data_IF_299977064411
#
_entry.id   IF_299977064411
#
_cell.length_a   1.000
_cell.length_b   1.000
_cell.length_c   1.000
_cell.angle_alpha   90.00
_cell.angle_beta   90.00
_cell.angle_gamma   90.00
#
_symmetry.space_group_name_H-M   'P 1'
#
loop_
_entity.id
_entity.type
_entity.pdbx_description
1 polymer ?
#
# COMPACT_ATOMS: atom_id res chain seq x y z
N UNK A 1 -2.48 9.30 -14.28
CA UNK A 1 -2.97 8.40 -13.11
C UNK A 1 -3.49 8.32 -12.26
N UNK A 2 -4.80 7.62 -12.17
CA UNK A 2 -5.72 7.66 -11.19
C UNK A 2 -5.22 6.80 -9.77
N UNK A 3 -4.92 6.92 -8.48
CA UNK A 3 -4.69 6.24 -7.82
C UNK A 3 -5.73 5.69 -7.27
N UNK A 4 -6.09 4.63 -7.62
CA UNK A 4 -7.02 3.69 -7.00
C UNK A 4 -6.43 3.07 -5.66
N UNK A 5 -7.09 4.25 -5.20
CA UNK A 5 -6.53 4.05 -3.40
C UNK A 5 -7.99 3.56 -2.84
N UNK A 6 -7.87 2.67 -2.40
CA UNK A 6 -9.27 2.39 -1.84
C UNK A 6 -10.77 2.11 -2.27
N UNK A 7 -10.92 2.23 -3.70
CA UNK A 7 -12.03 2.07 -3.73
C UNK A 7 -12.41 0.20 -4.04
N UNK A 8 -12.90 -0.12 -2.18
CA UNK A 8 -13.26 -1.80 -2.61
C UNK A 8 -14.15 -2.34 -4.03
N UNK A 9 -13.53 -3.15 -4.65
CA UNK A 9 -13.90 -3.37 -5.97
C UNK A 9 -15.14 -3.33 -6.51
N UNK A 10 -15.52 -1.78 -6.61
CA UNK A 10 -16.65 -1.56 -7.00
C UNK A 10 -17.30 -0.19 -8.51
N UNK A 11 -16.13 -0.45 -9.05
CA UNK A 11 -16.06 0.72 -10.30
C UNK A 11 -15.88 0.22 -11.62
N UNK A 12 -15.17 -0.83 -11.75
CA UNK A 12 -15.07 -1.66 -13.54
C UNK A 12 -15.79 -3.47 -13.11
N UNK A 13 -17.02 -3.46 -13.35
CA UNK A 13 -17.57 -4.18 -13.54
C UNK A 13 -17.74 -4.26 -15.31
N UNK A 14 -17.26 -4.58 -15.99
CA UNK A 14 -17.71 -4.53 -17.49
C UNK A 14 -19.67 -4.20 -17.59
N UNK A 15 -19.54 -3.47 -18.82
CA UNK A 15 -21.37 -2.93 -18.47
C UNK A 15 -22.40 -4.78 -18.43
N UNK A 16 -21.75 -5.65 -18.74
CA UNK A 16 -22.38 -6.97 -18.57
C UNK A 16 -22.61 -7.32 -17.36
N UNK A 17 -21.79 -7.36 -16.40
CA UNK A 17 -21.92 -7.95 -15.20
C UNK A 17 -22.36 -6.62 -14.30
N UNK A 18 -22.14 -5.83 -14.81
CA UNK A 18 -22.83 -4.49 -13.73
C UNK A 18 -24.35 -4.96 -14.29
N UNK A 19 -25.10 -5.16 -15.48
CA UNK A 19 -26.41 -5.48 -15.68
C UNK A 19 -26.97 -6.49 -15.34
N UNK A 20 -26.32 -7.48 -14.62
CA UNK A 20 -26.19 -8.79 -13.78
C UNK A 20 -26.68 -8.36 -12.46
N UNK A 21 -26.17 -7.74 -12.00
CA UNK A 21 -26.47 -7.17 -10.23
C UNK A 21 -27.85 -6.40 -10.53
N UNK A 22 -27.96 -5.41 -11.62
CA UNK A 22 -29.50 -4.45 -11.44
C UNK A 22 -30.30 -5.30 -11.57
N UNK A 23 -30.75 -6.07 -11.37
CA UNK A 23 -32.12 -6.55 -11.66
C UNK A 23 -33.41 -6.57 -10.76
N UNK A 24 -34.39 -6.50 -10.85
CA UNK A 24 -35.69 -6.78 -9.98
C UNK A 24 -35.90 -7.78 -10.40
N UNK A 25 -35.06 -8.68 -10.76
CA UNK A 25 -35.81 -10.45 -10.22
C UNK A 25 -34.86 -10.70 -9.13
N UNK A 26 -35.89 -11.38 -8.17
CA UNK A 26 -35.40 -11.96 -7.53
C UNK A 26 -34.13 -13.64 -7.64
N UNK A 27 -33.38 -13.66 -6.81
CA UNK A 27 -32.33 -14.91 -6.85
C UNK A 27 -32.42 -15.62 -5.93
N UNK A 28 -32.15 -17.25 -6.12
CA UNK A 28 -32.71 -18.00 -5.11
C UNK A 28 -31.55 -17.71 -3.97
N UNK A 29 -31.57 -17.90 -3.09
CA UNK A 29 -30.81 -17.95 -1.77
C UNK A 29 -30.05 -18.76 -1.27
N UNK A 30 -28.24 -18.30 -1.38
CA UNK A 30 -27.14 -19.38 -1.53
C UNK A 30 -27.21 -20.00 -0.25
N UNK A 31 -28.23 -19.49 0.83
CA UNK A 31 -27.40 -20.04 2.06
C UNK A 31 -25.88 -18.72 2.79
N UNK A 32 -26.03 -18.39 2.28
CA UNK A 32 -24.94 -17.39 2.84
C UNK A 32 -25.04 -16.89 4.34
N UNK A 33 -23.95 -17.08 5.08
CA UNK A 33 -23.79 -17.10 6.24
C UNK A 33 -22.95 -15.73 6.49
N UNK A 34 -23.84 -14.68 7.28
CA UNK A 34 -22.95 -13.40 7.46
C UNK A 34 -23.08 -13.58 8.93
N UNK A 35 -21.81 -12.52 9.09
CA UNK A 35 -21.63 -11.77 10.56
C UNK A 35 -21.18 -10.53 10.39
N UNK A 36 -21.63 -9.88 11.60
CA UNK A 36 -20.95 -8.65 11.39
C UNK A 36 -20.15 -7.95 12.67
N UNK A 37 -19.08 -6.58 12.87
CA UNK A 37 -18.80 -6.60 13.91
C UNK A 37 -18.57 -4.79 13.89
N UNK A 38 -18.94 -4.02 14.26
CA UNK A 38 -18.57 -2.32 14.27
C UNK A 38 -17.43 -1.56 15.01
N UNK A 39 -16.90 -0.66 14.39
CA UNK A 39 -16.13 0.51 15.10
C UNK A 39 -16.84 1.49 15.20
N UNK A 40 -16.18 2.39 15.63
CA UNK A 40 -16.95 3.95 16.17
C UNK A 40 -17.31 4.43 14.49
N UNK A 41 -16.23 4.07 13.54
CA UNK A 41 -16.52 4.23 12.13
C UNK A 41 -17.18 3.80 11.30
N UNK A 42 -17.53 2.57 11.30
CA UNK A 42 -18.39 1.67 10.27
C UNK A 42 -18.39 0.36 10.72
N UNK A 43 -19.08 -0.67 9.89
CA UNK A 43 -19.59 -1.88 9.99
C UNK A 43 -18.50 -2.68 9.22
N UNK A 44 -17.90 -3.77 9.82
CA UNK A 44 -17.45 -5.33 9.17
C UNK A 44 -18.39 -6.22 9.00
N UNK A 45 -19.31 -6.35 7.72
CA UNK A 45 -19.52 -7.71 7.64
C UNK A 45 -18.65 -8.84 7.08
N UNK A 46 -18.82 -10.32 7.17
CA UNK A 46 -18.18 -11.14 7.01
C UNK A 46 -19.11 -12.32 6.43
N UNK A 47 -18.99 -12.53 5.00
CA UNK A 47 -20.06 -13.65 4.48
C UNK A 47 -18.93 -14.81 4.34
N UNK A 48 -19.37 -15.77 4.35
CA UNK A 48 -19.35 -17.19 4.38
C UNK A 48 -20.29 -17.98 3.60
N UNK A 49 -20.46 -19.13 3.73
CA UNK A 49 -21.14 -20.44 2.98
C UNK A 49 -20.81 -20.39 1.75
N UNK A 50 -20.37 -19.74 1.07
CA UNK A 50 -20.02 -19.99 -0.38
C UNK A 50 -18.52 -20.83 -1.03
N UNK A 51 -18.63 -21.39 -1.90
CA UNK A 51 -17.64 -21.93 -2.46
C UNK A 51 -16.51 -20.94 -3.19
N UNK A 52 -15.29 -21.10 -3.12
CA UNK A 52 -14.91 -20.54 -3.44
C UNK A 52 -14.68 -20.62 -5.36
N UNK A 53 -14.75 -19.68 -6.47
CA UNK A 53 -15.59 -19.80 -7.43
C UNK A 53 -13.93 -17.97 -8.47
N UNK A 54 -12.80 -19.23 -9.18
CA UNK A 54 -12.81 -18.57 -10.60
C UNK A 54 -13.11 -16.98 -10.94
N UNK A 55 -13.00 -15.97 -10.83
CA UNK A 55 -13.77 -15.24 -11.59
C UNK A 55 -15.30 -14.71 -11.47
N UNK A 56 -15.61 -15.14 -10.12
CA UNK A 56 -17.03 -14.81 -9.48
C UNK A 56 -16.59 -13.46 -8.48
N UNK A 57 -17.83 -12.60 -8.62
CA UNK A 57 -17.68 -11.68 -8.26
C UNK A 57 -18.97 -11.48 -6.80
N UNK A 58 -18.54 -11.30 -5.50
CA UNK A 58 -19.71 -10.71 -4.80
C UNK A 58 -19.89 -9.83 -4.64
N UNK A 59 -20.95 -8.86 -4.72
CA UNK A 59 -21.43 -7.34 -4.64
C UNK A 59 -22.45 -7.65 -3.45
N UNK A 60 -22.06 -6.54 -2.41
CA UNK A 60 -23.02 -5.85 -1.55
C UNK A 60 -23.66 -4.82 -1.97
N UNK A 61 -25.38 -4.69 -2.06
CA UNK A 61 -25.95 -3.07 -2.22
C UNK A 61 -26.92 -3.15 -0.63
N UNK A 62 -26.82 -1.59 -0.54
CA UNK A 62 -28.14 -1.28 0.53
C UNK A 62 -29.06 -1.02 0.16
N UNK A 63 -29.88 -1.84 0.56
CA UNK A 63 -31.66 -1.48 0.53
C UNK A 63 -32.73 -0.96 1.50
N UNK A 64 -34.14 -0.32 0.89
CA UNK A 64 -34.67 0.04 1.89
C UNK A 64 -35.69 -1.25 2.21
N UNK A 65 -36.96 -0.87 2.91
CA UNK A 65 -37.68 -2.10 3.11
C UNK A 65 -38.67 -2.37 2.22
N UNK A 66 -38.83 -1.40 1.38
CA UNK A 66 -39.45 -1.89 -0.08
C UNK A 66 -38.66 -2.70 -1.19
N UNK A 67 -37.42 -2.38 -0.86
CA UNK A 67 -36.30 -3.18 -1.78
C UNK A 67 -35.75 -2.23 -2.45
N UNK A 68 -35.91 -1.57 -3.02
CA UNK A 68 -35.10 -0.44 -3.41
C UNK A 68 -33.41 -0.11 -3.35
N UNK A 69 -32.95 0.41 -3.92
CA UNK A 69 -31.48 0.78 -3.56
C UNK A 69 -31.26 1.91 -2.80
N UNK A 70 -30.82 2.29 -1.86
CA UNK A 70 -29.78 2.95 -1.42
C UNK A 70 -28.86 3.82 -2.24
N UNK A 71 -28.94 5.24 -1.68
CA UNK A 71 -27.68 5.78 -2.25
C UNK A 71 -25.98 6.23 -1.96
N UNK A 72 -25.46 5.91 -2.39
CA UNK A 72 -24.16 6.42 -1.60
C UNK A 72 -24.05 7.72 -0.86
N UNK A 73 -23.40 7.86 -0.11
CA UNK A 73 -22.99 9.40 0.33
C UNK A 73 -21.53 9.98 -0.14
N UNK A 74 -20.79 9.00 -1.20
CA UNK A 74 -19.55 9.23 -1.45
C UNK A 74 -19.00 8.61 -2.42
N UNK A 75 -18.99 9.22 -3.59
CA UNK A 75 -18.61 8.52 -4.83
C UNK A 75 -17.54 7.71 -4.66
N UNK A 76 -16.82 7.17 -3.98
CA UNK A 76 -15.97 5.79 -3.70
C UNK A 76 -16.37 4.68 -3.53
N UNK A 77 -18.39 4.89 -3.12
CA UNK A 77 -18.80 3.82 -2.55
C UNK A 77 -20.01 3.51 -3.53
N UNK A 78 -20.20 4.21 -4.49
CA UNK A 78 -21.21 4.53 -5.41
C UNK A 78 -21.05 3.84 -6.74
N UNK A 79 -21.90 2.87 -7.36
CA UNK A 79 -21.60 2.32 -8.63
C UNK A 79 -22.41 3.22 -9.41
N UNK A 80 -22.67 3.13 -10.67
CA UNK A 80 -22.69 3.94 -11.92
C UNK A 80 -23.91 4.76 -11.84
N UNK A 81 -25.27 4.20 -10.98
CA UNK A 81 -26.55 5.17 -10.86
C UNK A 81 -25.98 5.73 -9.33
N UNK A 82 -25.22 6.09 -8.33
CA UNK A 82 -24.80 6.04 -7.37
C UNK A 82 -25.83 5.39 -6.49
N UNK A 83 -25.69 4.11 -6.42
CA UNK A 83 -26.48 3.46 -5.70
C UNK A 83 -25.16 2.62 -4.61
N UNK A 84 -25.30 2.89 -3.37
CA UNK A 84 -24.41 1.88 -2.81
C UNK A 84 -24.27 0.69 -2.81
N UNK A 85 -22.69 0.44 -3.11
CA UNK A 85 -22.25 -0.89 -3.71
C UNK A 85 -20.63 -1.19 -2.97
N UNK A 86 -20.43 -2.15 -2.81
CA UNK A 86 -18.83 -2.68 -2.42
C UNK A 86 -18.70 -3.89 -3.45
N UNK A 87 -18.29 -4.20 -4.29
CA UNK A 87 -17.79 -5.47 -4.63
C UNK A 87 -16.34 -6.33 -4.30
N UNK A 88 -16.05 -7.11 -4.08
CA UNK A 88 -15.12 -8.25 -4.26
C UNK A 88 -14.91 -9.46 -4.68
N UNK A 89 -13.64 -10.01 -5.38
CA UNK A 89 -13.56 -11.33 -5.82
C UNK A 89 -13.78 -12.55 -5.15
N UNK A 90 -14.25 -13.28 -5.76
CA UNK A 90 -14.47 -14.63 -4.79
C UNK A 90 -13.31 -15.64 -4.71
N UNK A 91 -12.57 -15.70 -4.22
CA UNK A 91 -11.34 -16.34 -4.47
C UNK A 91 -10.88 -17.27 -3.16
N UNK A 92 -11.48 -17.02 -2.15
CA UNK A 92 -11.22 -17.50 -0.46
C UNK A 92 -12.95 -18.14 -0.39
N UNK A 93 -12.96 -19.11 0.91
CA UNK A 93 -14.26 -19.50 1.72
C UNK A 93 -14.74 -18.17 2.39
N UNK A 94 -14.06 -17.02 2.48
CA UNK A 94 -14.66 -15.75 3.10
C UNK A 94 -14.51 -14.43 2.30
N UNK A 95 -15.64 -13.38 2.50
CA UNK A 95 -15.34 -12.18 2.42
C UNK A 95 -15.55 -10.78 2.82
N UNK A 96 -15.16 -10.04 3.31
CA UNK A 96 -15.18 -9.39 4.04
C UNK A 96 -15.62 -7.67 3.78
N UNK A 97 -16.59 -7.14 3.87
CA UNK A 97 -16.79 -5.68 3.29
C UNK A 97 -16.81 -5.08 4.40
N UNK A 98 -16.66 -3.69 4.61
CA UNK A 98 -16.28 -2.40 5.48
C UNK A 98 -17.30 -1.15 4.96
N UNK A 99 -18.41 -1.18 5.41
CA UNK A 99 -19.37 -0.50 5.38
C UNK A 99 -19.65 0.55 6.59
N UNK A 100 -18.90 2.19 6.17
CA UNK A 100 -19.24 3.38 6.99
C UNK A 100 -20.34 3.89 7.38
N UNK A 101 -19.99 4.04 8.37
CA UNK A 101 -21.88 4.12 8.79
C UNK A 101 -22.33 5.30 8.58
N UNK A 102 -21.96 6.54 7.57
CA UNK A 102 -22.01 7.83 6.79
C UNK A 102 -22.43 7.23 5.66
N UNK A 103 -21.98 6.37 5.06
CA UNK A 103 -21.86 6.35 3.64
C UNK A 103 -22.96 5.62 2.88
N UNK A 104 -24.16 5.56 3.50
CA UNK A 104 -25.48 5.05 2.68
C UNK A 104 -26.43 6.22 3.30
N UNK A 105 -27.01 6.88 2.43
CA UNK A 105 -28.42 7.73 2.25
C UNK A 105 -29.80 7.42 2.31
N UNK A 106 -30.43 7.56 3.03
CA UNK A 106 -31.87 7.13 3.55
C UNK A 106 -32.21 5.96 4.06
N UNK A 107 -31.35 5.48 4.75
CA UNK A 107 -31.07 4.26 5.89
C UNK A 107 -32.34 4.78 6.66
N UNK A 108 -33.28 3.82 7.18
CA UNK A 108 -34.76 4.43 7.73
C UNK A 108 -34.23 3.44 9.49
N UNK A 109 -34.41 4.39 10.32
CA UNK A 109 -33.91 3.98 11.68
C UNK A 109 -32.31 3.44 11.54
N UNK A 110 -32.33 2.95 12.81
CA UNK A 110 -30.93 1.97 12.92
C UNK A 110 -30.56 0.77 11.90
N UNK A 111 -31.88 -0.06 11.10
CA UNK A 111 -31.62 -1.17 10.45
C UNK A 111 -31.48 -0.96 9.05
N UNK A 112 -30.25 -1.79 8.40
CA UNK A 112 -29.91 -1.65 7.20
C UNK A 112 -30.21 -3.19 6.23
N UNK A 113 -30.71 -3.34 5.46
CA UNK A 113 -30.60 -4.52 4.81
C UNK A 113 -29.69 -4.27 3.69
N UNK A 114 -28.91 -5.20 3.74
CA UNK A 114 -27.60 -5.33 3.16
C UNK A 114 -28.14 -6.68 1.76
N UNK A 115 -28.02 -6.55 0.44
CA UNK A 115 -28.47 -7.58 -0.52
C UNK A 115 -26.80 -8.12 -0.81
N UNK A 116 -26.26 -9.49 -0.52
CA UNK A 116 -25.13 -9.68 -0.67
C UNK A 116 -25.97 -10.63 -2.47
N UNK A 117 -24.99 -10.60 -3.69
CA UNK A 117 -25.31 -11.34 -5.02
C UNK A 117 -23.57 -11.80 -5.79
N UNK A 118 -24.07 -13.06 -5.91
CA UNK A 118 -22.71 -13.29 -6.55
C UNK A 118 -23.10 -14.06 -7.56
N UNK A 119 -22.39 -13.23 -8.99
CA UNK A 119 -22.23 -13.38 -10.28
C UNK A 119 -21.10 -14.14 -10.65
N UNK A 120 -20.99 -14.98 -11.88
CA UNK A 120 -20.05 -15.31 -12.63
C UNK A 120 -20.34 -15.18 -14.22
N UNK A 121 -19.34 -14.22 -14.38
CA UNK A 121 -19.62 -13.45 -15.85
C UNK A 121 -21.03 -12.73 -15.80
N UNK A 122 -21.64 -12.96 -16.42
CA UNK A 122 -22.92 -11.71 -16.71
C UNK A 122 -24.61 -12.36 -16.22
N UNK A 123 -24.39 -13.51 -15.24
CA UNK A 123 -25.28 -13.50 -14.60
C UNK A 123 -25.15 -14.02 -13.23
N UNK A 124 -26.05 -12.77 -12.78
CA UNK A 124 -26.45 -13.44 -10.99
C UNK A 124 -26.79 -14.37 -10.90
N UNK A 125 -25.88 -14.98 -10.35
CA UNK A 125 -26.48 -16.84 -9.66
C UNK A 125 -27.52 -16.82 -7.88
N UNK A 126 -27.16 -15.53 -7.16
CA UNK A 126 -28.04 -16.07 -6.08
C UNK A 126 -27.73 -14.96 -5.56
N UNK A 127 -29.02 -14.37 -4.52
CA UNK A 127 -29.08 -13.73 -3.46
C UNK A 127 -29.62 -14.39 -1.81
N UNK A 128 -28.29 -13.34 -1.07
CA UNK A 128 -29.00 -13.69 0.28
C UNK A 128 -29.29 -12.23 0.98
N UNK A 129 -29.80 -11.84 2.39
CA UNK A 129 -30.10 -10.88 2.47
C UNK A 129 -30.19 -10.42 4.18
N UNK A 130 -29.57 -9.73 4.88
CA UNK A 130 -29.00 -9.32 6.03
C UNK A 130 -28.92 -8.21 6.53
N UNK A 131 -29.91 -8.21 8.06
CA UNK A 131 -30.06 -7.16 8.39
C UNK A 131 -29.05 -6.87 9.23
N UNK A 132 -28.57 -5.65 9.08
CA UNK A 132 -27.61 -4.98 10.22
C UNK A 132 -27.67 -4.03 10.94
N UNK A 133 -27.31 -3.09 12.00
CA UNK A 133 -27.59 -2.08 12.40
C UNK A 133 -26.48 -1.06 11.88
N UNK A 134 -26.82 0.25 11.90
CA UNK A 134 -26.12 1.68 11.35
C UNK A 134 -25.87 2.64 12.63
N UNK A 135 -24.96 2.80 13.34
CA UNK A 135 -25.01 3.86 13.78
C UNK A 135 -24.86 5.50 12.94
N UNK A 136 -25.82 6.35 13.38
CA UNK A 136 -26.58 7.82 12.91
C UNK A 136 -25.38 8.38 12.57
N UNK A 137 -24.24 9.05 11.47
CA UNK A 137 -23.44 9.20 11.68
C UNK A 137 -22.91 10.80 9.86
N UNK A 138 -22.57 11.29 9.96
CA UNK A 138 -22.35 12.01 8.95
C UNK A 138 -21.12 11.03 8.53
N UNK A 139 -20.83 11.33 6.72
CA UNK A 139 -19.79 10.42 5.97
C UNK A 139 -19.01 11.40 6.33
N UNK A 140 -17.47 10.69 6.60
CA UNK A 140 -16.23 11.65 6.36
C UNK A 140 -15.12 10.65 5.91
N UNK A 141 -14.37 11.20 4.88
CA UNK A 141 -13.34 10.17 3.92
C UNK A 141 -12.44 10.60 5.02
N UNK A 142 -11.83 11.43 5.40
CA UNK A 142 -11.07 11.21 6.35
C UNK A 142 -11.21 10.21 7.95
N UNK A 143 -12.21 10.41 8.32
CA UNK A 143 -12.60 9.18 9.09
C UNK A 143 -12.44 7.85 8.88
N UNK A 144 -12.54 7.69 7.67
CA UNK A 144 -12.34 6.32 6.42
C UNK A 144 -10.76 6.14 6.64
N UNK A 145 -10.30 7.12 6.01
CA UNK A 145 -8.83 6.92 5.79
C UNK A 145 -7.86 7.24 6.70
N UNK A 146 -8.49 7.66 7.75
CA UNK A 146 -7.74 7.95 9.32
C UNK A 146 -6.64 6.64 9.33
N UNK A 147 -6.82 5.13 9.45
CA UNK A 147 -5.52 4.42 10.13
C UNK A 147 -4.47 4.93 9.15
N UNK A 148 -5.07 4.59 7.56
CA UNK A 148 -3.80 5.26 6.04
C UNK A 148 -3.41 6.12 6.22
N UNK A 149 -4.04 7.54 6.72
CA UNK A 149 -3.18 8.61 6.77
C UNK A 149 -2.15 9.07 8.03
N UNK A 150 -2.91 8.38 8.94
CA UNK A 150 -1.72 7.81 10.34
C UNK A 150 -0.39 6.86 10.01
N UNK A 151 -1.02 6.09 9.39
CA UNK A 151 0.64 5.33 8.67
C UNK A 151 1.72 6.44 7.97
N UNK A 152 0.72 7.55 7.33
CA UNK A 152 1.46 8.15 6.16
C UNK A 152 2.68 9.66 7.17
N UNK A 153 1.25 10.05 8.38
CA UNK A 153 2.07 10.28 9.08
C UNK A 153 3.19 10.18 10.20
N UNK A 154 3.03 8.59 10.54
CA UNK A 154 4.10 7.87 11.17
C UNK A 154 5.44 7.94 10.41
N UNK A 155 5.25 7.58 9.14
CA UNK A 155 6.27 7.42 7.56
C UNK A 155 7.33 8.87 7.75
N UNK A 156 6.14 9.82 7.46
CA UNK A 156 7.02 11.53 7.39
C UNK A 156 7.28 11.89 8.81
N UNK A 157 7.27 11.08 10.01
CA UNK A 157 8.14 11.29 11.06
C UNK A 157 8.99 10.84 11.66
N UNK A 158 9.66 10.03 10.69
CA UNK A 158 10.39 8.88 11.04
C UNK A 158 11.89 9.45 11.28
N UNK A 159 12.33 10.36 10.24
CA UNK A 159 13.37 11.02 10.93
C UNK A 159 13.33 12.82 11.37
N UNK A 160 12.02 13.22 11.44
CA UNK A 160 12.04 14.57 11.82
C UNK A 160 10.12 14.69 12.30
N UNK A 161 9.92 16.24 12.54
CA UNK A 161 8.54 16.66 12.27
C UNK A 161 7.77 17.01 11.34
N UNK A 162 6.61 16.74 11.03
CA UNK A 162 5.85 16.32 9.44
C UNK A 162 6.33 18.18 9.01
N UNK A 163 6.93 18.02 7.69
CA UNK A 163 7.41 19.32 6.78
C UNK A 163 6.27 19.56 6.52
N UNK A 164 6.19 20.99 5.46
CA UNK A 164 5.21 21.32 5.24
C UNK A 164 4.33 20.78 3.64
N UNK A 165 5.33 20.31 2.82
CA UNK A 165 5.14 19.85 1.83
C UNK A 165 4.57 18.21 1.92
N UNK A 166 4.45 17.55 3.14
CA UNK A 166 4.12 16.57 3.49
C UNK A 166 2.35 16.44 3.41
N UNK A 167 2.50 18.31 4.77
CA UNK A 167 0.71 18.41 4.95
C UNK A 167 0.09 18.86 3.88
N UNK A 168 0.89 19.14 2.85
CA UNK A 168 0.50 19.91 1.64
C UNK A 168 -0.33 18.85 0.46
N UNK A 169 0.64 17.65 0.38
CA UNK A 169 0.51 16.08 0.11
C UNK A 169 -0.74 15.89 0.26
N UNK A 170 -1.10 15.71 1.20
CA UNK A 170 -2.15 14.85 2.18
C UNK A 170 -3.27 16.15 2.20
N UNK A 171 -2.97 16.97 1.66
CA UNK A 171 -4.24 17.86 2.18
C UNK A 171 -4.98 17.80 0.30
N UNK A 172 -3.96 17.78 -0.34
CA UNK A 172 -4.09 17.39 -1.81
C UNK A 172 -4.56 16.53 -2.29
N UNK A 173 -4.01 15.19 -1.57
CA UNK A 173 -4.90 14.06 -1.85
C UNK A 173 -6.39 14.20 -1.47
N UNK A 174 -6.63 14.58 -0.29
CA UNK A 174 -8.20 14.47 0.36
C UNK A 174 -8.96 15.38 -0.49
N UNK A 175 -8.07 16.91 -1.13
CA UNK A 175 -9.18 17.69 -1.69
C UNK A 175 -9.30 17.07 -3.17
N UNK A 176 -8.59 17.08 -4.22
CA UNK A 176 -8.39 16.52 -5.23
C UNK A 176 -8.69 14.86 -5.39
N UNK A 177 -7.94 14.42 -4.79
CA UNK A 177 -8.48 12.64 -5.30
C UNK A 177 -10.05 12.46 -4.64
N UNK A 178 -9.91 12.52 -3.28
CA UNK A 178 -10.97 11.86 -2.62
C UNK A 178 -12.65 13.32 -3.21
N UNK A 179 -12.40 14.50 -3.18
CA UNK A 179 -13.06 14.91 -2.98
C UNK A 179 -13.26 16.06 -1.77
N UNK A 180 -13.04 15.78 -0.73
CA UNK A 180 -13.00 16.42 0.49
C UNK A 180 -13.43 17.76 0.44
N UNK A 181 -14.30 17.93 1.55
CA UNK A 181 -14.93 19.20 2.04
C UNK A 181 -13.59 19.87 3.12
N UNK A 182 -14.41 21.74 3.21
CA UNK A 182 -13.42 22.08 3.86
C UNK A 182 -13.59 21.47 5.52
N UNK A 183 -14.55 21.02 5.72
CA UNK A 183 -14.80 20.19 7.33
C UNK A 183 -13.56 18.92 8.01
N UNK A 184 -13.66 18.63 6.32
CA UNK A 184 -12.67 17.15 6.13
C UNK A 184 -11.49 17.54 6.50
N UNK A 185 -11.20 18.67 5.45
CA UNK A 185 -9.39 18.84 5.89
C UNK A 185 -9.12 19.82 6.95
N UNK A 186 -9.99 20.54 7.63
CA UNK A 186 -10.00 20.51 9.10
C UNK A 186 -9.50 19.32 10.07
N UNK A 187 -10.84 18.23 9.38
CA UNK A 187 -10.63 17.44 10.68
C UNK A 187 -9.16 16.30 10.13
N UNK A 188 -8.82 16.40 8.74
CA UNK A 188 -7.46 16.33 8.74
C UNK A 188 -6.36 16.92 9.27
N UNK A 189 -6.52 18.53 9.43
CA UNK A 189 -5.70 19.12 10.17
C UNK A 189 -5.42 18.54 11.22
N UNK A 190 -6.71 18.33 12.19
CA UNK A 190 -6.66 18.26 13.58
C UNK A 190 -5.75 16.39 13.77
N UNK A 191 -5.93 15.61 12.63
CA UNK A 191 -5.18 14.13 12.70
C UNK A 191 -4.08 14.72 12.27
N UNK A 192 -3.81 15.43 11.60
CA UNK A 192 -1.90 15.91 11.91
C UNK A 192 -0.89 16.26 12.69
N UNK A 193 -2.25 16.65 13.88
CA UNK A 193 -1.67 17.54 15.26
C UNK A 193 -0.43 16.47 15.66
N UNK A 194 0.73 16.32 16.39
CA UNK A 194 1.54 15.59 17.14
C UNK A 194 0.00 15.08 18.69
N UNK A 195 0.08 13.82 18.46
CA UNK A 195 -0.94 12.96 19.05
C UNK A 195 -0.18 12.52 20.21
N UNK A 196 -1.49 11.52 21.35
CA UNK A 196 -0.57 10.36 21.65
C UNK A 196 -0.16 8.96 20.46
N UNK A 197 1.37 8.91 21.53
CA UNK A 197 2.22 7.38 20.53
C UNK A 197 1.03 6.04 20.34
N UNK A 198 0.29 6.02 19.44
CA UNK A 198 -0.20 4.69 19.11
C UNK A 198 1.00 3.99 18.34
N UNK A 199 0.82 2.53 18.59
CA UNK A 199 1.65 1.67 18.34
C UNK A 199 1.09 1.64 16.45
N UNK A 200 2.16 1.15 15.76
CA UNK A 200 2.40 1.24 14.29
C UNK A 200 1.22 0.10 13.82
N UNK A 201 1.32 -1.13 14.68
CA UNK A 201 1.22 -2.16 14.83
C UNK A 201 -0.40 -2.44 14.85
N UNK A 202 -1.12 -0.84 15.75
CA UNK A 202 -2.19 -1.06 15.98
C UNK A 202 -3.03 -0.26 14.55
N UNK A 203 -2.78 0.33 14.42
CA UNK A 203 -3.33 1.57 13.27
C UNK A 203 -3.13 0.70 11.98
N UNK A 204 -2.09 -0.56 12.12
CA UNK A 204 -2.02 -1.43 10.94
C UNK A 204 -3.28 -2.55 11.06
N UNK A 205 -3.33 -2.65 12.33
CA UNK A 205 -4.80 -3.58 12.05
C UNK A 205 -5.96 -2.98 11.89
N UNK A 206 -6.07 -1.85 12.13
CA UNK A 206 -7.50 -1.17 12.14
C UNK A 206 -7.50 -0.45 10.45
N UNK A 207 -6.49 0.00 9.78
CA UNK A 207 -6.12 -0.11 8.23
C UNK A 207 -6.56 -1.96 7.61
N UNK A 208 -6.29 -3.28 8.10
CA UNK A 208 -6.63 -3.79 7.31
C UNK A 208 -8.34 -4.54 7.87
N UNK A 209 -8.88 -3.91 8.58
CA UNK A 209 -10.45 -4.04 9.44
C UNK A 209 -10.83 -3.37 8.68
N UNK A 210 -10.84 -1.74 8.68
CA UNK A 210 -11.32 -0.76 7.58
C UNK A 210 -11.20 -1.30 6.12
N UNK A 211 -10.49 -1.72 5.57
CA UNK A 211 -10.03 -2.00 4.20
C UNK A 211 -9.49 -3.15 3.70
N UNK A 212 -10.43 -4.64 4.08
CA UNK A 212 -10.03 -5.68 3.97
C UNK A 212 -9.86 -6.17 2.54
N UNK A 213 -9.83 -5.33 1.23
CA UNK A 213 -9.42 -5.78 0.38
C UNK A 213 -8.04 -4.76 -0.22
N UNK A 214 -7.48 -3.83 1.01
CA UNK A 214 -6.57 -3.52 0.50
C UNK A 214 -5.52 -3.09 -0.82
N UNK A 215 -5.12 -2.97 -1.74
CA UNK A 215 -4.27 -2.71 -2.39
C UNK A 215 -2.89 -2.86 -2.06
N UNK A 216 -1.99 -3.37 -1.53
CA UNK A 216 -0.69 -3.30 -1.20
C UNK A 216 0.32 -2.33 -2.32
N UNK A 217 0.27 -2.43 -3.29
CA UNK A 217 0.68 -1.73 -4.29
C UNK A 217 0.02 -0.03 -4.43
N UNK A 218 -0.80 0.31 -4.49
CA UNK A 218 -1.02 1.46 -4.03
C UNK A 218 -0.91 1.71 -2.82
N UNK A 219 -1.21 1.28 -1.54
CA UNK A 219 -0.42 1.69 -0.73
C UNK A 219 0.96 2.29 -0.39
N UNK A 220 1.38 1.59 -1.30
CA UNK A 220 3.19 1.43 -1.32
C UNK A 220 3.39 2.88 -2.02
N UNK A 221 2.52 2.87 -2.93
CA UNK A 221 2.66 4.36 -3.77
C UNK A 221 2.64 5.73 -2.99
N UNK A 222 1.04 5.64 -2.25
CA UNK A 222 0.65 6.48 -0.98
C UNK A 222 1.78 6.91 -0.37
N UNK A 223 3.05 5.90 0.22
CA UNK A 223 4.12 5.79 1.31
C UNK A 223 5.23 6.30 0.41
N UNK A 224 5.53 6.39 -0.77
CA UNK A 224 6.41 6.78 -1.93
C UNK A 224 5.93 8.33 -1.72
N UNK A 225 4.74 8.87 -1.91
CA UNK A 225 4.51 10.19 -2.50
C UNK A 225 4.88 11.04 -1.20
N UNK A 226 4.19 10.42 0.16
CA UNK A 226 4.29 11.12 1.27
C UNK A 226 5.61 11.14 2.13
N UNK A 227 6.77 10.38 1.58
CA UNK A 227 7.93 10.52 1.76
C UNK A 227 8.77 11.53 0.84
N UNK A 228 8.91 11.12 -0.35
CA UNK A 228 9.27 11.91 -1.62
C UNK A 228 8.48 13.25 -1.51
N UNK A 229 7.78 13.56 -1.01
CA UNK A 229 7.19 15.42 -0.85
C UNK A 229 8.15 15.93 -0.86
N UNK A 230 9.58 16.04 -0.08
CA UNK A 230 10.96 16.92 -0.17
C UNK A 230 12.21 16.66 -0.73
N UNK A 231 11.54 15.40 -1.73
CA UNK A 231 12.75 14.65 -2.73
C UNK A 231 13.46 13.65 -2.65
N UNK A 232 13.43 13.23 -1.61
CA UNK A 232 14.42 12.50 -1.56
C UNK A 232 14.33 11.14 -0.72
N UNK A 233 13.36 10.09 -0.54
CA UNK A 233 12.62 9.27 0.70
C UNK A 233 14.42 8.38 1.24
N UNK A 234 14.45 8.84 2.50
CA UNK A 234 15.74 8.52 2.96
C UNK A 234 15.54 6.94 3.74
N UNK A 235 16.79 6.18 3.82
CA UNK A 235 17.08 4.72 4.71
C UNK A 235 15.77 4.75 6.20
N UNK A 236 15.73 6.02 6.91
CA UNK A 236 14.92 5.57 8.12
C UNK A 236 13.28 5.34 7.07
N UNK A 237 13.13 5.87 6.87
CA UNK A 237 11.59 6.17 5.86
C UNK A 237 11.22 4.92 5.06
N UNK A 238 13.02 4.16 4.27
CA UNK A 238 12.36 3.03 3.90
C UNK A 238 12.28 2.00 4.49
N UNK A 239 12.78 1.91 5.97
CA UNK A 239 12.75 0.83 6.50
C UNK A 239 11.55 1.10 7.37
N UNK A 240 11.10 2.20 7.84
CA UNK A 240 9.31 2.38 7.95
C UNK A 240 8.30 1.72 6.99
N UNK A 241 8.58 2.23 5.85
CA UNK A 241 7.57 1.50 5.18
C UNK A 241 7.85 0.15 4.90
N UNK A 242 8.50 -0.47 4.61
CA UNK A 242 8.97 -2.05 4.59
C UNK A 242 8.43 -2.60 6.19
N UNK A 243 8.82 -1.99 7.16
CA UNK A 243 7.69 -2.64 8.64
C UNK A 243 6.05 -2.47 8.55
N UNK A 244 6.24 -1.05 7.72
CA UNK A 244 4.27 -1.05 7.83
C UNK A 244 3.85 -1.65 6.54
N UNK A 245 4.24 -2.12 5.22
CA UNK A 245 3.52 -3.12 4.31
C UNK A 245 3.95 -4.20 4.95
N UNK A 246 4.72 -4.74 5.42
CA UNK A 246 5.12 -6.15 6.23
C UNK A 246 4.01 -6.09 7.12
N UNK A 247 3.25 -5.12 8.08
CA UNK A 247 2.48 -5.71 8.89
C UNK A 247 0.57 -5.65 8.16
N UNK A 248 0.78 -4.96 6.78
CA UNK A 248 -0.34 -5.33 5.72
C UNK A 248 -0.47 -6.40 5.57
N UNK A 249 0.86 -6.81 5.42
CA UNK A 249 0.44 -8.66 4.64
C UNK A 249 1.55 -8.97 3.73
N UNK A 250 2.70 -7.62 3.29
CA UNK A 250 3.44 -7.74 2.29
C UNK A 250 4.37 -8.92 2.26
N UNK A 251 4.43 -9.96 1.39
CA UNK A 251 5.56 -10.46 1.46
C UNK A 251 6.78 -9.98 1.14
N UNK A 252 8.23 -10.97 2.13
CA UNK A 252 9.19 -10.57 1.49
C UNK A 252 9.85 -10.09 0.16
N UNK A 253 9.45 -10.95 -0.94
CA UNK A 253 9.44 -10.97 -1.88
C UNK A 253 9.60 -9.63 -2.86
N UNK A 254 8.34 -9.37 -2.59
CA UNK A 254 7.93 -7.92 -3.18
C UNK A 254 7.85 -6.89 -2.38
N UNK A 255 8.56 -6.63 -1.10
CA UNK A 255 9.02 -6.00 -0.28
C UNK A 255 10.66 -5.44 -0.96
N UNK A 256 11.61 -6.77 -0.93
CA UNK A 256 12.73 -6.61 -1.96
C UNK A 256 12.34 -6.03 -3.41
N UNK A 257 11.35 -6.31 -4.17
CA UNK A 257 11.83 -5.47 -5.40
C UNK A 257 11.24 -3.95 -5.39
N UNK A 258 10.10 -3.92 -4.34
CA UNK A 258 10.28 -2.56 -4.04
C UNK A 258 10.95 -1.61 -3.85
N UNK A 259 11.86 -2.03 -2.66
CA UNK A 259 12.94 -1.29 -2.11
C UNK A 259 13.83 -1.09 -3.17
N UNK A 260 13.92 -2.12 -4.18
CA UNK A 260 14.96 -1.95 -5.16
C UNK A 260 14.56 -1.05 -6.48
N UNK A 261 13.14 -0.57 -6.26
CA UNK A 261 12.59 -0.05 -7.20
C UNK A 261 12.99 1.27 -6.66
N UNK A 262 13.11 2.12 -5.64
CA UNK A 262 13.18 3.08 -5.10
C UNK A 262 15.17 3.39 -5.13
N UNK A 263 15.54 2.64 -5.63
CA UNK A 263 16.90 2.65 -5.14
C UNK A 263 17.48 2.66 -4.31
N UNK A 264 16.50 2.57 -2.99
CA UNK A 264 17.03 2.51 -1.36
C UNK A 264 17.29 0.85 -1.37
N UNK A 265 17.78 -0.43 -2.00
CA UNK A 265 18.34 -1.26 -1.82
C UNK A 265 19.58 -0.99 -1.39
N UNK A 266 19.90 -1.81 -0.22
CA UNK A 266 21.04 -1.87 0.14
C UNK A 266 22.08 -2.53 -1.09
N UNK A 267 23.66 -1.67 -1.44
CA UNK A 267 24.19 -1.90 -1.96
C UNK A 267 23.65 -4.15 -2.42
N UNK A 268 23.80 -4.14 -3.74
CA UNK A 268 23.34 -5.69 -4.06
C UNK A 268 24.68 -6.23 -3.45
N UNK A 269 24.86 -7.25 -3.99
CA UNK A 269 25.62 -8.66 -3.67
C UNK A 269 26.77 -7.80 -4.69
N UNK A 270 26.68 -7.59 -5.44
CA UNK A 270 27.67 -6.76 -6.23
C UNK A 270 28.68 -6.06 -5.30
N UNK A 271 27.93 -5.09 -4.93
CA UNK A 271 28.37 -3.71 -3.83
C UNK A 271 28.64 -4.43 -2.82
N UNK A 272 28.27 -5.32 -2.40
CA UNK A 272 29.05 -6.06 -1.03
C UNK A 272 30.53 -6.29 -1.39
N UNK A 273 30.35 -7.13 -2.68
CA UNK A 273 31.77 -7.71 -3.39
C UNK A 273 32.22 -6.60 -3.31
N UNK A 274 31.98 -5.49 -4.09
CA UNK A 274 33.21 -4.37 -4.19
C UNK A 274 33.56 -3.57 -3.17
N UNK A 275 32.77 -3.45 -1.93
CA UNK A 275 33.50 -3.12 -0.60
C UNK A 275 34.44 -4.44 0.05
N UNK A 276 34.23 -6.00 -0.03
CA UNK A 276 34.91 -6.85 0.20
C UNK A 276 36.64 -6.69 -0.58
N UNK A 277 36.42 -6.07 -1.66
CA UNK A 277 37.34 -6.41 -3.21
C UNK A 277 38.25 -5.28 -2.22
N UNK A 278 37.70 -3.81 -2.00
CA UNK A 278 38.54 -2.76 -1.05
C UNK A 278 38.72 -2.74 0.29
N UNK A 279 38.10 -4.02 1.30
CA UNK A 279 38.61 -4.34 2.20
C UNK A 279 37.52 -3.35 2.86
N UNK A 280 36.29 -2.73 2.68
CA UNK A 280 35.73 -2.05 3.47
C UNK A 280 34.33 -2.59 3.54
N UNK A 281 33.81 -2.10 4.37
CA UNK A 281 32.40 -2.41 5.56
C UNK A 281 31.81 -1.00 5.51
N UNK A 282 30.09 -1.58 5.17
CA UNK A 282 28.93 -0.49 5.29
C UNK A 282 29.45 0.52 4.52
N UNK A 283 29.09 1.40 4.45
CA UNK A 283 29.15 2.85 3.25
C UNK A 283 30.60 3.64 4.12
N UNK A 284 31.54 3.63 3.17
CA UNK A 284 32.71 4.77 3.28
C UNK A 284 32.42 5.99 2.71
N UNK A 285 32.69 7.03 3.38
CA UNK A 285 33.18 8.38 2.58
C UNK A 285 33.60 8.22 1.82
N UNK A 286 33.62 9.20 0.89
CA UNK A 286 34.64 9.63 -0.52
C UNK A 286 36.17 9.67 0.08
N UNK A 287 36.65 10.10 1.25
CA UNK A 287 38.07 10.04 1.68
C UNK A 287 38.22 8.85 1.96
N UNK A 288 37.53 7.70 2.64
CA UNK A 288 37.77 6.38 2.71
C UNK A 288 37.90 5.73 1.80
N UNK A 289 37.02 5.29 0.92
CA UNK A 289 36.47 4.45 -0.82
C UNK A 289 38.22 5.13 -1.14
N UNK A 290 38.65 6.49 -1.42
CA UNK A 290 39.82 6.90 -2.41
C UNK A 290 40.94 6.55 -1.67
N UNK A 291 40.94 6.22 -0.40
CA UNK A 291 42.66 5.75 0.88
C UNK A 291 42.64 4.31 0.36
N UNK A 292 41.30 3.58 0.63
CA UNK A 292 41.08 2.30 0.51
C UNK A 292 41.93 1.54 -0.99
N UNK A 293 41.17 2.26 -2.09
CA UNK A 293 41.36 2.15 -3.46
C UNK A 293 43.11 2.59 -3.82
N UNK A 294 43.51 3.81 -2.91
CA UNK A 294 45.03 3.66 -4.02
C UNK A 294 45.76 2.74 -3.17
N UNK A 295 45.39 2.29 -1.53
CA UNK A 295 46.48 1.38 -1.09
C UNK A 295 46.24 -0.30 -1.46
N UNK A 296 45.39 -0.16 -2.25
CA UNK A 296 45.02 -2.11 -2.57
C UNK A 296 45.70 -1.82 -4.23
N UNK A 297 45.58 -0.44 -5.14
CA UNK A 297 46.32 -0.54 -6.37
C UNK A 297 47.92 -0.18 -5.75
N UNK A 298 48.28 0.05 -4.70
CA UNK A 298 49.63 -0.11 -4.18
C UNK A 298 49.88 -1.56 -4.40
N UNK A 299 49.35 -2.00 -3.54
CA UNK A 299 49.62 -3.28 -3.21
C UNK A 299 49.71 -4.34 -3.88
N UNK A 300 49.36 -4.39 -5.09
CA UNK A 300 48.59 -5.41 -6.31
C UNK A 300 48.91 -4.72 -7.40
N UNK A 301 49.86 -3.47 -7.89
CA UNK A 301 50.39 -2.59 -8.91
C UNK A 301 51.60 -3.37 -9.39
N UNK A 302 51.42 -4.35 -10.82
CA UNK A 302 52.65 -4.80 -11.30
C UNK A 302 53.92 -4.18 -11.08
N UNK A 303 54.24 -2.64 -11.15
CA UNK A 303 55.41 -2.61 -10.86
C UNK A 303 56.29 -2.75 -9.68
N UNK A 304 55.24 -2.90 -8.27
CA UNK A 304 55.61 -3.11 -7.38
C UNK A 304 57.11 -4.16 -7.09
N UNK A 305 56.53 -5.46 -8.31
CA UNK A 305 56.90 -6.43 -7.97
C UNK A 305 58.18 -6.82 -9.52
N UNK A 306 58.42 -5.81 -10.34
CA UNK A 306 59.34 -5.72 -11.20
C UNK A 306 61.01 -6.36 -11.43
N UNK A 307 61.43 -5.80 -9.79
CA UNK A 307 62.24 -6.11 -9.61
C UNK A 307 62.57 -7.44 -9.13
N UNK A 308 61.50 -8.51 -8.76
CA UNK A 308 61.48 -9.95 -9.14
C UNK A 308 61.19 -10.43 -10.23
N UNK A 309 62.32 -11.68 -10.44
CA UNK A 309 61.67 -12.44 -11.40
C UNK A 309 60.37 -13.36 -11.38
N UNK A 310 59.49 -12.69 -11.59
CA UNK A 310 58.24 -13.46 -11.32
C UNK A 310 57.41 -14.49 -12.61
N UNK A 311 57.24 -15.64 -12.55
CA UNK A 311 56.62 -16.17 -13.68
C UNK A 311 55.01 -15.37 -14.10
N UNK A 312 54.90 -15.72 -15.66
CA UNK A 312 54.35 -15.17 -15.83
C UNK A 312 53.08 -15.13 -15.99
N UNK A 313 52.44 -16.13 -15.08
CA UNK A 313 51.26 -16.33 -14.38
C UNK A 313 51.08 -15.71 -13.27
N UNK A 314 52.17 -15.20 -12.13
CA UNK A 314 52.26 -14.17 -11.52
C UNK A 314 51.70 -12.99 -11.55
N UNK A 315 52.34 -12.48 -12.82
CA UNK A 315 51.96 -11.22 -13.13
C UNK A 315 49.97 -11.44 -14.14
N UNK A 316 49.78 -12.27 -14.45
CA UNK A 316 48.50 -12.24 -15.34
C UNK A 316 47.93 -12.13 -14.33
N UNK A 317 47.79 -12.91 -13.15
CA UNK A 317 47.11 -12.58 -11.65
C UNK A 317 46.92 -11.37 -11.38
N UNK A 318 48.22 -10.60 -11.07
CA UNK A 318 48.29 -9.45 -10.74
C UNK A 318 47.77 -8.32 -10.93
N UNK A 319 48.25 -8.80 -12.33
CA UNK A 319 46.81 -7.80 -13.51
C UNK A 319 45.43 -7.47 -13.41
N UNK A 320 45.25 -8.83 -13.38
CA UNK A 320 43.46 -9.16 -13.25
C UNK A 320 43.11 -8.50 -12.30
N UNK A 321 43.72 -9.06 -10.62
CA UNK A 321 43.55 -8.21 -9.55
C UNK A 321 43.27 -6.41 -9.51
N UNK A 322 44.08 -5.82 -10.54
CA UNK A 322 44.28 -4.61 -10.37
C UNK A 322 43.00 -4.04 -11.47
N UNK A 323 42.69 -4.87 -12.41
CA UNK A 323 41.73 -4.18 -13.15
C UNK A 323 40.33 -4.32 -12.04
N UNK A 324 40.09 -5.67 -10.83
CA UNK A 324 38.97 -5.80 -10.21
C UNK A 324 39.09 -5.01 -9.24
N UNK A 325 39.96 -4.45 -8.95
CA UNK A 325 40.39 -3.15 -7.95
C UNK A 325 39.99 -2.01 -8.10
N UNK A 326 39.73 -1.46 -9.76
CA UNK A 326 39.62 -0.49 -10.44
C UNK A 326 37.88 -0.63 -10.77
N UNK A 327 37.74 -1.65 -11.11
CA UNK A 327 36.38 -1.94 -11.44
C UNK A 327 35.88 -1.66 -10.08
N UNK A 328 35.59 -2.55 -9.30
CA UNK A 328 35.39 -2.18 -7.96
C UNK A 328 34.94 -0.51 -7.31
N UNK A 329 36.22 0.31 -7.58
CA UNK A 329 36.04 1.79 -7.10
C UNK A 329 34.87 2.55 -7.85
N UNK A 330 35.23 2.36 -8.95
CA UNK A 330 34.18 3.13 -9.86
C UNK A 330 33.22 2.52 -9.88
N UNK A 331 32.62 1.04 -9.64
CA UNK A 331 31.36 0.59 -9.23
C UNK A 331 30.64 1.64 -8.11
N UNK A 332 31.50 1.36 -6.73
CA UNK A 332 31.11 2.29 -5.60
C UNK A 332 31.17 3.78 -5.71
N UNK A 333 32.10 4.54 -6.33
CA UNK A 333 32.18 5.79 -6.55
C UNK A 333 30.66 6.02 -7.32
N UNK A 334 30.59 5.41 -8.28
CA UNK A 334 29.10 5.90 -9.27
C UNK A 334 27.83 5.53 -8.28
N UNK A 335 28.01 4.16 -7.62
CA UNK A 335 26.40 4.15 -6.67
C UNK A 335 26.68 5.28 -5.36
N UNK A 336 27.91 5.88 -5.06
CA UNK A 336 27.70 6.58 -3.94
C UNK A 336 27.58 7.88 -4.58
N UNK A 337 27.42 8.80 -5.46
CA UNK A 337 27.57 9.62 -5.79
C UNK A 337 28.96 10.30 -5.93
N UNK A 338 30.19 10.00 -5.47
CA UNK A 338 31.18 10.16 -5.35
C UNK A 338 32.16 10.59 -6.57
N UNK A 339 33.20 11.90 -6.29
CA UNK A 339 33.63 12.41 -8.12
C UNK A 339 34.62 11.85 -7.47
#
# INVERSE_FOLDING_TARGET
MAINLLVPLAVALGGAVWRAFRTDQSFPSAGLQGRYSQDDVGLRLSLTGFRPQANAILQIHARNSNGGFLKAAHRIFADNDGDFSLGSDLEGDSCHFYVPHGAILGAEGDSLIISARIANGSAAVTEDIFHVELIKRPFSIVRYLEPLLMLGKILAQSDGPLVREEVRYLRELIRDKFGGSETELEELRLLLKPAQDMATSDVAEVLRYRMPHLDLDEVAKFFINVAAADALVNPAEANCMKDMLRLLGAREVDLHEFISSLGLSNPAPELEACLTVLSLTGKPTQEELLKAWRRAVRDFHPDRYQSRDLPDAVKSVLAQRTLEINSAYETLAKAYGYK
#
